data_IF_071302740238
#
_entry.id   IF_071302740238
#
_cell.length_a   1.000
_cell.length_b   1.000
_cell.length_c   1.000
_cell.angle_alpha   90.00
_cell.angle_beta   90.00
_cell.angle_gamma   90.00
#
_symmetry.space_group_name_H-M   'P 1'
#
loop_
_entity.id
_entity.type
_entity.pdbx_description
1 polymer ?
#
# COMPACT_ATOMS: atom_id res chain seq x y z
N UNK A 1 0.56 -5.85 -31.76
CA UNK A 1 1.00 -6.39 -29.80
C UNK A 1 -0.20 -6.72 -29.56
N UNK A 2 0.24 -8.03 -28.74
CA UNK A 2 -0.64 -8.55 -28.02
C UNK A 2 -2.06 -7.76 -26.76
N UNK A 3 -1.22 -6.83 -26.41
CA UNK A 3 -2.17 -6.09 -25.84
C UNK A 3 -2.99 -5.41 -25.90
N UNK A 4 -3.66 -5.43 -27.32
CA UNK A 4 -4.40 -4.88 -27.88
C UNK A 4 -5.53 -5.76 -28.11
N UNK A 5 -5.41 -6.71 -28.03
CA UNK A 5 -6.30 -8.13 -28.15
C UNK A 5 -7.16 -8.10 -26.48
N UNK A 6 -6.82 -7.29 -25.80
CA UNK A 6 -7.95 -7.27 -24.79
C UNK A 6 -9.02 -6.34 -25.10
N UNK A 7 -9.79 -6.86 -24.83
CA UNK A 7 -11.33 -6.07 -25.02
C UNK A 7 -11.74 -5.19 -23.74
N UNK A 8 -12.20 -4.04 -23.67
CA UNK A 8 -12.54 -3.09 -22.69
C UNK A 8 -13.69 -4.31 -22.05
N UNK A 9 -13.42 -4.09 -20.75
CA UNK A 9 -15.09 -4.00 -20.02
C UNK A 9 -15.93 -3.75 -19.94
N UNK A 10 -17.71 -3.93 -20.27
CA UNK A 10 -18.29 -2.90 -20.19
C UNK A 10 -19.18 -3.04 -19.04
N UNK A 11 -20.59 -2.65 -18.80
CA UNK A 11 -21.35 -2.42 -18.08
C UNK A 11 -21.48 -1.62 -16.82
N UNK A 12 -22.43 -1.46 -15.99
CA UNK A 12 -22.22 -0.81 -14.86
C UNK A 12 -21.06 -1.57 -13.64
N UNK A 13 -20.54 -2.93 -13.75
CA UNK A 13 -20.18 -2.82 -12.98
C UNK A 13 -18.01 -2.33 -13.52
N UNK A 14 -18.30 -2.65 -14.19
CA UNK A 14 -17.06 -1.53 -14.96
C UNK A 14 -17.07 -0.56 -14.96
N UNK A 15 -18.06 0.44 -15.29
CA UNK A 15 -18.06 2.25 -14.88
C UNK A 15 -17.98 1.63 -13.58
N UNK A 16 -17.94 1.26 -12.30
CA UNK A 16 -17.99 1.63 -11.15
C UNK A 16 -16.40 1.34 -10.62
N UNK A 17 -15.84 0.11 -11.63
CA UNK A 17 -14.43 0.15 -11.20
C UNK A 17 -13.58 1.54 -11.51
N UNK A 18 -13.64 1.75 -13.11
CA UNK A 18 -12.97 2.79 -13.32
C UNK A 18 -13.19 3.93 -13.14
N UNK A 19 -14.60 4.29 -12.31
CA UNK A 19 -14.42 5.27 -11.38
C UNK A 19 -13.91 5.38 -10.71
N UNK A 20 -13.26 4.61 -9.58
CA UNK A 20 -12.57 3.99 -8.25
C UNK A 20 -11.65 4.30 -9.00
N UNK A 21 -11.00 3.49 -9.96
CA UNK A 21 -9.44 3.60 -10.84
C UNK A 21 -9.38 5.04 -10.83
N UNK A 22 -10.36 5.97 -11.36
CA UNK A 22 -9.75 7.76 -11.23
C UNK A 22 -9.63 8.22 -10.42
N UNK A 23 -10.79 8.03 -9.25
CA UNK A 23 -10.89 8.54 -7.56
C UNK A 23 -9.36 8.31 -7.10
N UNK A 24 -8.68 7.02 -7.56
CA UNK A 24 -7.61 6.95 -6.49
C UNK A 24 -6.31 7.32 -7.37
N UNK A 25 -6.42 7.59 -8.90
CA UNK A 25 -5.57 8.29 -9.33
C UNK A 25 -5.27 9.58 -8.90
N UNK A 26 -6.51 10.04 -8.68
CA UNK A 26 -6.39 11.54 -8.34
C UNK A 26 -5.74 12.06 -6.67
N UNK A 27 -5.52 10.68 -6.16
CA UNK A 27 -5.05 10.90 -5.13
C UNK A 27 -3.40 10.40 -4.31
N UNK A 28 -2.95 10.44 -6.37
CA UNK A 28 -1.85 10.17 -6.17
C UNK A 28 -0.60 11.75 -6.33
N UNK A 29 -1.29 12.64 -4.85
CA UNK A 29 -0.35 13.43 -4.99
C UNK A 29 0.76 13.55 -3.88
N UNK A 30 1.78 12.88 -3.99
CA UNK A 30 2.45 12.10 -3.19
C UNK A 30 3.75 13.41 -2.91
N UNK A 31 3.85 13.73 -1.66
CA UNK A 31 5.14 14.29 -1.37
C UNK A 31 6.28 13.90 -1.98
N UNK A 32 7.33 14.72 -2.58
CA UNK A 32 8.96 14.06 -2.75
C UNK A 32 9.67 13.32 -1.46
N UNK A 33 9.17 14.02 -0.37
CA UNK A 33 9.91 13.50 0.79
C UNK A 33 9.02 12.32 1.53
N UNK A 34 8.28 11.78 1.06
CA UNK A 34 7.18 10.57 1.80
C UNK A 34 8.12 9.32 1.79
N UNK A 35 8.09 8.54 3.14
CA UNK A 35 8.28 8.04 3.95
C UNK A 35 7.76 6.33 3.89
N UNK A 36 8.85 5.05 3.60
CA UNK A 36 7.82 4.21 3.70
C UNK A 36 7.70 3.53 5.38
N UNK A 37 6.84 2.66 5.44
CA UNK A 37 7.13 1.61 6.59
C UNK A 37 6.45 2.31 7.59
N UNK A 38 6.30 2.26 8.86
CA UNK A 38 6.32 2.15 10.09
C UNK A 38 7.01 3.38 11.43
N UNK A 39 6.26 4.56 12.02
CA UNK A 39 6.93 4.94 13.37
C UNK A 39 6.60 3.95 14.53
N UNK A 40 7.12 4.14 15.19
CA UNK A 40 6.82 2.99 16.55
C UNK A 40 7.82 4.03 17.49
N UNK A 41 6.57 4.06 18.77
CA UNK A 41 7.68 4.16 20.13
C UNK A 41 7.79 2.93 20.98
N UNK A 42 9.63 2.81 21.19
CA UNK A 42 9.23 2.32 22.37
C UNK A 42 10.05 2.97 23.82
N UNK A 43 10.29 1.95 24.41
CA UNK A 43 10.93 2.39 25.62
C UNK A 43 12.36 1.46 25.64
N UNK A 44 13.37 2.15 26.26
CA UNK A 44 14.74 0.84 26.48
C UNK A 44 15.39 1.75 27.64
N UNK A 45 15.91 1.06 28.29
CA UNK A 45 16.59 1.02 29.33
C UNK A 45 18.06 0.96 28.81
N UNK A 46 18.79 2.19 29.48
CA UNK A 46 20.57 2.36 29.05
C UNK A 46 21.53 1.44 29.63
N UNK A 47 20.72 0.86 30.58
CA UNK A 47 22.03 0.10 31.47
C UNK A 47 22.55 0.30 32.20
N UNK A 48 22.93 1.62 32.59
CA UNK A 48 23.38 2.72 33.74
C UNK A 48 22.55 2.25 34.70
N UNK A 49 23.01 1.65 35.69
CA UNK A 49 22.56 1.72 37.40
C UNK A 49 22.14 3.55 38.14
N UNK A 50 22.86 4.62 37.76
CA UNK A 50 22.72 5.34 38.16
C UNK A 50 21.51 6.25 37.38
N UNK A 51 21.27 6.10 36.29
CA UNK A 51 20.11 6.43 35.00
C UNK A 51 18.76 6.55 35.68
N UNK A 52 17.95 7.56 36.12
CA UNK A 52 16.21 7.09 36.06
C UNK A 52 15.72 6.12 35.27
N UNK A 53 16.31 5.69 34.50
CA UNK A 53 15.57 4.68 33.55
C UNK A 53 15.62 3.41 34.30
N UNK A 54 16.39 3.23 35.01
CA UNK A 54 16.75 1.98 35.72
C UNK A 54 15.51 1.28 36.35
N UNK A 55 14.87 2.77 36.94
CA UNK A 55 13.20 2.28 37.80
C UNK A 55 12.09 2.53 37.25
N UNK A 56 12.48 2.72 36.05
CA UNK A 56 11.11 2.87 34.98
C UNK A 56 10.98 2.48 33.80
N UNK A 57 10.27 3.28 33.18
CA UNK A 57 9.87 2.30 31.49
C UNK A 57 11.40 2.41 30.52
N UNK A 58 12.50 2.80 31.24
CA UNK A 58 13.25 3.40 30.11
C UNK A 58 12.59 4.71 29.63
N UNK A 59 14.07 4.85 28.31
CA UNK A 59 14.34 5.74 27.33
C UNK A 59 13.19 6.02 26.22
N UNK A 60 12.31 6.95 26.30
CA UNK A 60 11.56 6.89 24.53
C UNK A 60 12.73 6.42 23.47
N UNK A 61 12.12 5.69 22.67
CA UNK A 61 13.42 5.34 21.53
C UNK A 61 12.12 5.10 20.10
N UNK A 62 12.12 6.12 19.17
CA UNK A 62 11.59 6.05 17.97
C UNK A 62 12.40 5.62 17.01
N UNK A 63 11.61 4.48 16.76
CA UNK A 63 12.37 3.55 15.36
C UNK A 63 11.13 3.86 13.84
N UNK A 64 11.97 3.98 12.90
CA UNK A 64 11.21 3.40 11.62
C UNK A 64 11.59 2.25 11.27
N UNK A 65 10.50 1.31 10.56
CA UNK A 65 10.64 -0.16 10.13
C UNK A 65 10.28 0.13 8.73
N UNK A 66 10.99 -0.68 7.89
CA UNK A 66 10.69 -0.19 6.21
C UNK A 66 12.15 -1.25 5.51
N UNK A 67 10.72 -1.85 4.59
CA UNK A 67 11.44 -2.71 3.94
C UNK A 67 12.62 -2.31 2.96
N UNK A 68 13.74 -2.81 2.60
CA UNK A 68 14.95 -2.24 1.65
C UNK A 68 15.56 -3.47 1.06
N UNK A 69 15.15 -3.80 0.17
CA UNK A 69 15.46 -4.79 -0.96
C UNK A 69 14.95 -6.25 -0.33
N UNK A 70 13.88 -6.26 -0.08
CA UNK A 70 13.31 -7.39 0.61
C UNK A 70 13.60 -7.32 1.96
N UNK A 71 14.48 -6.80 2.44
CA UNK A 71 14.91 -6.93 3.64
C UNK A 71 14.30 -5.89 4.76
N UNK A 72 14.02 -6.67 6.40
CA UNK A 72 13.28 -5.55 7.17
C UNK A 72 14.65 -4.70 7.95
N UNK A 73 14.31 -3.10 7.71
CA UNK A 73 15.51 -2.53 8.23
C UNK A 73 14.82 -1.75 9.53
N UNK A 74 15.20 -1.17 10.57
CA UNK A 74 14.62 -0.44 11.55
C UNK A 74 15.83 0.47 11.86
N UNK A 75 15.59 1.65 11.92
CA UNK A 75 16.59 3.07 12.05
C UNK A 75 15.77 3.65 13.50
N UNK A 76 16.75 4.12 14.42
CA UNK A 76 16.68 5.12 15.40
C UNK A 76 16.22 6.37 14.69
N UNK A 77 15.22 7.38 15.10
CA UNK A 77 14.38 8.64 14.62
C UNK A 77 14.89 9.29 16.12
N UNK A 78 15.59 10.60 15.84
CA UNK A 78 15.53 11.43 17.10
C UNK A 78 14.11 11.95 17.50
N UNK A 79 14.34 12.14 18.40
CA UNK A 79 12.82 12.20 19.25
C UNK A 79 12.01 13.81 18.59
N UNK A 80 12.94 14.89 18.15
CA UNK A 80 12.73 16.12 17.90
C UNK A 80 12.27 15.97 16.36
N UNK A 81 12.97 15.25 15.56
CA UNK A 81 12.55 14.99 14.09
C UNK A 81 11.00 14.02 14.28
N UNK A 82 10.27 13.56 15.17
CA UNK A 82 9.28 12.96 14.90
C UNK A 82 7.92 13.71 14.02
N UNK A 83 7.41 14.86 14.87
CA UNK A 83 6.50 15.66 14.10
C UNK A 83 6.87 15.63 12.47
N UNK A 84 8.42 16.10 12.17
CA UNK A 84 8.40 16.88 10.58
C UNK A 84 8.26 15.36 10.25
N UNK A 85 8.47 14.22 10.56
CA UNK A 85 8.72 12.38 9.80
C UNK A 85 7.28 12.28 10.20
N UNK A 86 6.44 11.83 10.71
CA UNK A 86 5.06 11.50 11.09
C UNK A 86 4.41 12.13 9.62
N UNK A 87 4.22 12.66 9.37
CA UNK A 87 3.55 13.07 7.68
C UNK A 87 4.27 12.71 6.86
N UNK A 88 5.19 12.45 6.57
CA UNK A 88 6.07 12.00 5.32
C UNK A 88 5.34 10.41 5.64
N UNK A 89 5.49 10.00 6.59
CA UNK A 89 5.51 8.34 6.85
C UNK A 89 3.90 8.12 6.55
N UNK A 90 2.96 9.11 7.11
CA UNK A 90 1.46 9.14 6.82
C UNK A 90 1.47 9.12 5.54
N UNK A 91 1.99 10.04 4.31
CA UNK A 91 1.89 10.09 2.99
C UNK A 91 2.35 8.57 2.24
N UNK A 92 3.26 8.30 2.59
CA UNK A 92 3.88 7.01 2.51
C UNK A 92 2.54 6.30 2.68
N UNK A 93 2.04 5.39 3.50
CA UNK A 93 1.41 4.90 3.94
C UNK A 93 -0.09 4.91 2.99
N UNK A 94 -0.44 6.23 2.83
CA UNK A 94 -1.42 6.27 2.12
C UNK A 94 -1.72 6.12 0.56
N UNK A 95 -0.66 6.50 0.16
CA UNK A 95 0.44 6.00 -1.34
C UNK A 95 0.16 4.62 -1.27
N UNK A 96 0.83 3.91 -0.89
CA UNK A 96 0.97 2.60 -0.69
C UNK A 96 -0.44 1.53 -0.90
N UNK A 97 -1.41 1.99 -0.01
CA UNK A 97 -2.66 1.53 0.25
C UNK A 97 -3.74 1.95 -1.26
N UNK A 98 -3.30 3.09 -1.58
CA UNK A 98 -3.73 3.28 -2.94
C UNK A 98 -3.62 3.41 -3.81
N UNK A 99 -2.10 2.64 -4.18
CA UNK A 99 -1.70 1.91 -5.15
C UNK A 99 -2.10 0.63 -5.41
N UNK A 100 -1.85 -0.56 -4.12
CA UNK A 100 -2.58 -1.61 -3.97
C UNK A 100 -4.53 -1.63 -4.05
N UNK A 101 -5.01 -0.57 -3.91
CA UNK A 101 -6.46 -0.68 -4.55
C UNK A 101 -6.37 -0.43 -5.81
N UNK A 102 -5.51 0.43 -6.40
CA UNK A 102 -5.58 0.67 -7.94
C UNK A 102 -5.32 -0.31 -8.62
N UNK A 103 -4.53 -1.17 -8.04
CA UNK A 103 -3.48 -2.40 -8.77
C UNK A 103 -5.28 -3.31 -8.86
N UNK A 104 -5.59 -3.72 -7.54
CA UNK A 104 -6.63 -4.48 -7.43
C UNK A 104 -7.97 -4.17 -8.60
N UNK A 105 -7.97 -3.18 -8.53
CA UNK A 105 -9.52 -2.43 -9.58
C UNK A 105 -8.98 -2.85 -10.81
N UNK A 106 -7.99 -2.58 -11.40
CA UNK A 106 -7.80 -3.30 -12.84
C UNK A 106 -7.44 -4.26 -12.58
N UNK A 107 -6.96 -5.03 -11.64
CA UNK A 107 -7.47 -6.75 -12.16
C UNK A 107 -8.46 -7.42 -12.19
N UNK A 108 -9.66 -6.49 -11.36
CA UNK A 108 -10.89 -6.90 -11.35
C UNK A 108 -11.29 -6.34 -12.65
N UNK A 109 -11.05 -5.26 -13.43
CA UNK A 109 -11.46 -4.81 -14.74
C UNK A 109 -10.99 -6.37 -15.58
N UNK A 110 -9.65 -6.39 -15.54
CA UNK A 110 -9.19 -7.26 -16.33
C UNK A 110 -10.10 -8.84 -16.47
N UNK A 111 -10.72 -9.12 -15.18
CA UNK A 111 -11.24 -10.39 -14.93
C UNK A 111 -12.04 -10.11 -15.50
N UNK A 112 -12.91 -9.17 -15.10
CA UNK A 112 -14.52 -9.12 -15.85
C UNK A 112 -14.90 -8.77 -17.27
N UNK A 113 -13.33 -8.60 -18.15
CA UNK A 113 -13.23 -8.23 -19.34
C UNK A 113 -12.95 -10.03 -19.83
N UNK A 114 -12.18 -10.51 -19.14
CA UNK A 114 -12.43 -12.10 -19.46
C UNK A 114 -13.56 -12.78 -19.49
N UNK A 115 -14.68 -12.56 -18.43
CA UNK A 115 -15.89 -13.11 -18.02
C UNK A 115 -16.57 -12.65 -19.14
N UNK A 116 -16.45 -11.63 -19.66
CA UNK A 116 -17.41 -10.89 -20.66
C UNK A 116 -17.26 -11.54 -21.84
N UNK A 117 -16.00 -11.66 -22.23
CA UNK A 117 -15.28 -11.97 -23.70
C UNK A 117 -16.09 -13.73 -23.77
N UNK A 118 -15.73 -14.78 -22.44
CA UNK A 118 -15.97 -16.36 -22.43
C UNK A 118 -17.22 -16.75 -22.63
N UNK A 119 -18.14 -15.45 -22.11
CA UNK A 119 -19.33 -15.91 -21.79
C UNK A 119 -20.30 -16.43 -23.27
N UNK A 120 -20.41 -15.78 -24.15
CA UNK A 120 -21.15 -15.85 -25.10
C UNK A 120 -20.53 -17.23 -25.86
N UNK A 121 -19.33 -17.19 -25.79
CA UNK A 121 -18.86 -18.71 -26.52
C UNK A 121 -19.06 -20.48 -25.66
N UNK A 122 -19.81 -20.09 -24.14
CA UNK A 122 -19.82 -21.25 -23.59
C UNK A 122 -20.71 -21.81 -23.51
N UNK A 123 -21.88 -21.14 -24.31
CA UNK A 123 -22.74 -21.94 -24.23
C UNK A 123 -23.02 -23.37 -25.24
N UNK A 124 -22.46 -23.06 -26.49
CA UNK A 124 -22.00 -24.32 -26.55
C UNK A 124 -21.17 -25.19 -26.67
N UNK A 125 -19.76 -24.56 -25.84
CA UNK A 125 -19.49 -25.89 -25.11
C UNK A 125 -20.28 -26.50 -23.83
N UNK A 126 -21.06 -26.36 -23.87
CA UNK A 126 -21.51 -26.90 -22.84
C UNK A 126 -21.77 -28.18 -23.23
N UNK A 127 -22.04 -28.26 -24.50
CA UNK A 127 -22.36 -29.76 -25.03
C UNK A 127 -20.97 -30.15 -25.49
N UNK A 128 -19.76 -30.10 -24.71
CA UNK A 128 -18.97 -31.19 -24.69
C UNK A 128 -19.02 -32.47 -24.98
N UNK A 129 -18.21 -33.52 -25.55
CA UNK A 129 -18.36 -34.56 -25.60
C UNK A 129 -17.65 -35.20 -24.81
#
# INVERSE_FOLDING_TARGET
MAGDDIPSSSGPDAVKLRRRARQLLARFHLPDDALPGSLALSHRRCGKPSCHCADGDGHPLWTLTFMAGGKKRVETIPADWIDTIRPRVEAGRHFKEAAAELLLVNAELLVLARNQRTRPSRRPISSPP
#
